data_IF_139462466131
#
_entry.id   IF_139462466131
#
_cell.length_a   1.000
_cell.length_b   1.000
_cell.length_c   1.000
_cell.angle_alpha   90.00
_cell.angle_beta   90.00
_cell.angle_gamma   90.00
#
_symmetry.space_group_name_H-M   'P 1'
#
loop_
_entity.id
_entity.type
_entity.pdbx_description
1 polymer ?
#
# COMPACT_ATOMS: atom_id res chain seq x y z
N UNK A 1 11.72 3.38 -11.10
CA UNK A 1 12.20 2.19 -11.11
C UNK A 1 11.15 1.63 -12.51
N UNK A 2 11.77 1.09 -13.19
CA UNK A 2 11.24 0.35 -14.58
C UNK A 2 9.63 -0.93 -14.41
N UNK A 3 10.30 -1.46 -13.31
CA UNK A 3 8.79 -2.24 -12.26
C UNK A 3 7.29 -0.92 -11.94
N UNK A 4 7.90 -0.53 -11.34
CA UNK A 4 6.48 0.55 -10.84
C UNK A 4 6.08 1.32 -11.48
N UNK A 5 7.17 1.75 -12.74
CA UNK A 5 5.86 2.35 -13.98
C UNK A 5 4.99 1.11 -15.05
N UNK A 6 4.96 -0.47 -14.77
CA UNK A 6 4.94 -1.30 -15.69
C UNK A 6 3.67 -1.31 -14.63
N UNK A 7 4.03 -1.69 -13.15
CA UNK A 7 3.04 -2.17 -12.64
C UNK A 7 1.79 -0.75 -12.19
N UNK A 8 2.57 0.22 -12.23
CA UNK A 8 1.16 1.31 -11.74
C UNK A 8 0.70 2.14 -12.73
N UNK A 9 1.61 2.21 -14.38
CA UNK A 9 1.71 2.96 -14.98
C UNK A 9 0.73 2.70 -16.08
N UNK A 10 0.06 1.98 -15.85
CA UNK A 10 -1.12 1.50 -16.89
C UNK A 10 -2.80 2.36 -16.47
N UNK A 11 -2.83 2.57 -15.17
CA UNK A 11 -3.81 2.94 -14.84
C UNK A 11 -3.80 4.55 -14.01
N UNK A 12 -4.47 4.89 -15.39
CA UNK A 12 -5.34 6.79 -15.44
C UNK A 12 -4.55 7.43 -15.20
N UNK A 13 -4.69 9.15 -14.85
CA UNK A 13 -4.14 9.92 -15.09
C UNK A 13 -3.35 10.46 -13.42
N UNK A 14 -3.02 9.49 -12.55
CA UNK A 14 -2.48 9.22 -11.59
C UNK A 14 -1.01 9.18 -12.00
N UNK A 15 -0.66 9.75 -12.66
CA UNK A 15 1.06 9.87 -13.87
C UNK A 15 2.35 9.46 -12.77
N UNK A 16 3.07 8.20 -12.87
CA UNK A 16 4.11 8.21 -12.98
C UNK A 16 5.37 9.37 -12.80
N UNK A 17 4.88 10.63 -12.94
CA UNK A 17 6.07 11.52 -12.39
C UNK A 17 5.91 11.29 -10.80
N UNK A 18 5.56 10.64 -9.89
CA UNK A 18 5.18 11.24 -8.28
C UNK A 18 6.72 9.92 -8.10
N UNK A 19 7.30 9.15 -9.27
CA UNK A 19 8.69 8.42 -8.48
C UNK A 19 10.66 8.77 -8.23
N UNK A 20 9.96 10.45 -8.04
CA UNK A 20 11.55 11.18 -7.96
C UNK A 20 11.78 11.11 -6.45
N UNK A 21 13.19 10.94 -6.19
CA UNK A 21 13.79 11.10 -4.85
C UNK A 21 13.38 10.00 -3.70
N UNK A 22 13.03 9.03 -4.23
CA UNK A 22 12.63 7.96 -3.69
C UNK A 22 11.00 8.10 -2.60
N UNK A 23 10.05 8.76 -3.10
CA UNK A 23 8.70 9.66 -2.85
C UNK A 23 8.31 8.60 -4.13
N UNK A 24 7.18 7.73 -3.80
CA UNK A 24 6.44 7.43 -5.00
C UNK A 24 5.31 6.77 -4.63
N UNK A 25 4.55 7.27 -3.49
CA UNK A 25 3.17 6.83 -2.65
C UNK A 25 2.38 8.84 -3.28
N UNK A 26 1.86 8.76 -3.67
CA UNK A 26 1.61 10.20 -3.32
C UNK A 26 2.51 11.34 -3.15
N UNK A 27 3.31 11.03 -3.23
CA UNK A 27 4.69 12.00 -2.66
C UNK A 27 4.85 11.98 -1.52
N UNK A 28 4.50 10.92 -0.67
CA UNK A 28 5.27 10.11 0.30
C UNK A 28 6.67 8.88 -0.09
N UNK A 29 7.35 9.37 0.83
CA UNK A 29 8.57 7.99 1.25
C UNK A 29 8.00 6.93 2.13
N UNK A 30 8.24 5.76 1.65
CA UNK A 30 8.15 4.63 3.08
C UNK A 30 8.54 4.90 4.01
N UNK A 31 8.45 4.84 5.00
CA UNK A 31 9.50 3.96 6.38
C UNK A 31 9.99 2.93 6.41
N UNK A 32 8.79 1.53 5.81
CA UNK A 32 9.77 0.24 5.07
C UNK A 32 9.68 -0.27 4.02
N UNK A 33 10.51 -0.46 3.26
CA UNK A 33 10.08 -1.20 1.96
C UNK A 33 10.36 -2.64 1.92
N UNK A 34 9.54 -3.56 1.33
CA UNK A 34 9.63 -4.77 1.09
C UNK A 34 9.88 -4.89 -0.79
N UNK A 35 10.78 -5.33 -0.88
CA UNK A 35 11.23 -5.79 -2.70
C UNK A 35 11.35 -7.14 -2.70
N UNK A 36 10.61 -7.85 -3.42
CA UNK A 36 10.72 -9.06 -3.69
C UNK A 36 11.49 -9.49 -4.75
N UNK A 37 12.54 -10.32 -4.80
CA UNK A 37 13.15 -10.51 -6.31
C UNK A 37 13.40 -11.92 -6.76
N UNK A 38 13.34 -12.12 -8.12
CA UNK A 38 13.69 -13.84 -8.82
C UNK A 38 14.82 -13.42 -9.80
N UNK A 39 14.73 -14.63 -10.29
CA UNK A 39 15.67 -14.25 -11.70
C UNK A 39 15.74 -13.42 -12.78
N UNK A 40 13.98 -12.69 -12.87
CA UNK A 40 13.65 -11.71 -13.97
C UNK A 40 13.30 -10.69 -13.40
N UNK A 41 14.26 -9.94 -11.98
CA UNK A 41 14.01 -8.59 -11.78
C UNK A 41 13.16 -8.57 -10.26
N UNK A 42 12.51 -7.80 -10.25
CA UNK A 42 11.68 -7.29 -8.96
C UNK A 42 9.98 -8.14 -8.92
N UNK A 43 9.89 -9.09 -8.39
CA UNK A 43 9.12 -10.19 -8.27
C UNK A 43 7.54 -9.65 -7.79
N UNK A 44 7.90 -8.57 -6.66
CA UNK A 44 7.16 -7.80 -5.51
C UNK A 44 7.86 -7.04 -5.08
N UNK A 45 6.70 -5.78 -5.03
CA UNK A 45 6.95 -4.88 -3.84
C UNK A 45 5.63 -4.31 -3.10
N UNK A 46 6.28 -3.37 -1.52
CA UNK A 46 4.99 -2.76 -0.90
C UNK A 46 5.89 -1.69 -0.22
N UNK A 47 4.93 -0.95 0.19
CA UNK A 47 5.42 0.17 1.08
C UNK A 47 5.09 0.44 2.49
N UNK A 48 5.05 0.59 3.38
CA UNK A 48 4.44 1.18 4.90
C UNK A 48 5.13 1.85 5.38
N UNK A 49 4.30 3.13 5.56
CA UNK A 49 4.92 4.19 6.56
C UNK A 49 3.67 4.70 7.75
N UNK A 50 3.74 5.09 8.80
CA UNK A 50 3.27 5.46 9.26
C UNK A 50 2.10 6.65 9.37
N UNK A 51 0.78 6.31 9.52
CA UNK A 51 -0.02 8.05 9.84
C UNK A 51 -1.02 7.46 10.62
N UNK A 52 -1.76 8.07 11.33
CA UNK A 52 -2.96 8.49 12.34
C UNK A 52 -3.76 8.42 11.32
N UNK A 53 -4.91 7.90 11.42
CA UNK A 53 -6.39 7.49 10.79
C UNK A 53 -7.28 7.82 11.87
N UNK A 54 -8.22 9.11 11.66
CA UNK A 54 -9.44 8.64 12.18
C UNK A 54 -10.61 8.19 12.17
N UNK A 55 -10.78 7.61 13.60
CA UNK A 55 -11.70 6.73 13.39
C UNK A 55 -12.89 6.96 14.07
N UNK A 56 -13.98 8.02 13.80
CA UNK A 56 -15.00 8.86 14.79
C UNK A 56 -14.68 9.80 15.41
N UNK A 57 -14.42 9.76 16.44
CA UNK A 57 -13.50 11.00 16.80
C UNK A 57 -11.98 10.07 17.65
N UNK A 58 -11.54 9.45 17.10
CA UNK A 58 -10.27 8.46 17.94
C UNK A 58 -9.29 8.47 16.98
N UNK A 59 -8.50 9.16 16.99
CA UNK A 59 -7.03 9.15 16.42
C UNK A 59 -6.12 7.99 16.51
N UNK A 60 -5.84 6.89 15.30
CA UNK A 60 -5.51 5.69 15.52
C UNK A 60 -3.87 5.50 14.73
N UNK A 61 -2.89 5.22 15.58
CA UNK A 61 -1.89 4.96 14.75
C UNK A 61 -2.10 3.95 13.94
N UNK A 62 -1.59 3.86 12.54
CA UNK A 62 -1.18 2.35 11.96
C UNK A 62 -0.03 2.71 10.92
N UNK A 63 0.15 1.51 10.32
CA UNK A 63 0.96 1.07 9.12
C UNK A 63 0.00 1.23 8.13
N UNK A 64 -0.08 2.67 7.14
CA UNK A 64 -0.23 2.68 6.24
C UNK A 64 0.35 1.83 4.85
N UNK A 65 -0.49 1.29 3.95
CA UNK A 65 0.12 0.09 3.54
C UNK A 65 -0.38 0.35 1.85
N UNK A 66 0.72 0.61 0.93
CA UNK A 66 0.40 1.42 -0.25
C UNK A 66 1.61 0.73 -1.59
N UNK A 67 1.68 1.07 -2.48
CA UNK A 67 2.99 0.62 -3.92
C UNK A 67 2.97 -1.08 -3.55
N UNK A 68 1.81 -1.43 -3.24
CA UNK A 68 1.63 -3.11 -3.44
C UNK A 68 1.21 -3.44 -4.43
N UNK A 69 1.95 -4.31 -5.43
CA UNK A 69 2.62 -4.72 -6.54
C UNK A 69 3.17 -6.31 -6.50
N UNK A 70 2.51 -7.27 -7.61
CA UNK A 70 3.42 -8.39 -8.21
C UNK A 70 3.42 -8.62 -9.65
N UNK A 71 4.54 -8.73 -9.91
CA UNK A 71 4.78 -8.73 -11.40
C UNK A 71 3.65 -9.41 -12.12
N UNK A 72 2.64 -9.50 -13.29
CA UNK A 72 1.95 -9.80 -13.87
C UNK A 72 2.13 -11.48 -14.38
N UNK A 73 2.94 -12.02 -14.68
CA UNK A 73 3.48 -13.19 -14.30
C UNK A 73 3.56 -13.87 -13.49
N UNK A 74 3.54 -13.72 -12.12
CA UNK A 74 3.34 -14.37 -11.33
C UNK A 74 1.69 -13.88 -10.53
N UNK A 75 1.08 -13.48 -10.57
CA UNK A 75 -0.16 -12.80 -9.56
C UNK A 75 -0.60 -14.71 -10.11
N UNK A 76 -1.69 -14.72 -8.75
CA UNK A 76 -2.50 -15.98 -8.73
C UNK A 76 -1.52 -17.32 -8.27
N UNK A 77 0.09 -16.97 -8.17
CA UNK A 77 0.76 -18.26 -7.37
C UNK A 77 0.69 -17.95 -5.81
N UNK A 78 -0.01 -17.26 -5.14
CA UNK A 78 0.72 -17.14 -4.01
C UNK A 78 1.19 -16.30 -3.24
N UNK A 79 2.25 -15.32 -4.51
CA UNK A 79 3.53 -14.46 -4.01
C UNK A 79 2.97 -13.54 -2.73
N UNK A 80 1.37 -13.02 -2.95
CA UNK A 80 0.87 -12.17 -2.18
C UNK A 80 0.98 -12.40 -1.16
N UNK A 81 0.61 -13.80 -0.54
CA UNK A 81 1.15 -14.94 1.29
C UNK A 81 1.81 -14.32 1.86
N UNK A 82 3.19 -14.10 1.11
CA UNK A 82 4.52 -13.25 1.52
C UNK A 82 4.02 -12.30 2.87
N UNK A 83 3.05 -11.86 2.20
CA UNK A 83 2.63 -10.66 3.26
C UNK A 83 3.16 -11.02 4.94
N UNK A 84 2.72 -12.19 5.35
CA UNK A 84 3.32 -12.45 6.79
C UNK A 84 4.61 -12.02 7.11
N UNK A 85 5.39 -11.81 6.51
CA UNK A 85 6.76 -11.40 6.44
C UNK A 85 7.05 -9.98 6.82
N UNK A 86 5.64 -9.23 7.04
CA UNK A 86 5.77 -8.05 7.48
C UNK A 86 5.09 -7.62 8.67
N UNK A 87 4.49 -8.89 9.73
CA UNK A 87 4.44 -8.50 11.00
C UNK A 87 5.72 -8.30 11.59
N UNK A 88 6.61 -8.76 11.72
CA UNK A 88 7.79 -7.71 12.29
C UNK A 88 8.14 -6.69 12.31
N UNK A 89 7.89 -6.13 11.15
CA UNK A 89 8.18 -4.40 10.75
C UNK A 89 6.78 -3.88 11.06
N UNK A 90 5.78 -4.36 11.35
CA UNK A 90 4.70 -3.78 11.65
C UNK A 90 4.82 -3.65 13.83
N UNK A 91 5.12 -4.85 14.20
CA UNK A 91 5.74 -4.68 15.43
C UNK A 91 6.73 -3.56 15.58
N UNK A 92 7.85 -3.74 14.94
CA UNK A 92 8.70 -2.03 14.97
C UNK A 92 8.51 -1.13 14.92
N UNK A 93 7.80 -0.90 14.19
CA UNK A 93 6.94 0.45 14.08
C UNK A 93 5.71 0.66 15.16
N UNK A 94 5.82 -0.05 16.12
CA UNK A 94 4.73 0.15 16.99
C UNK A 94 3.39 0.02 17.11
N UNK A 95 2.85 -0.71 15.91
CA UNK A 95 1.62 -0.49 15.34
C UNK A 95 0.52 -1.59 15.25
N UNK A 96 -0.94 -1.43 15.54
CA UNK A 96 -1.21 -2.63 15.78
C UNK A 96 -2.13 -3.25 14.53
N UNK A 97 -1.54 -2.40 13.39
CA UNK A 97 -2.56 -3.14 12.28
C UNK A 97 -1.31 -2.38 10.99
N UNK A 98 -1.73 -2.90 9.61
CA UNK A 98 -1.69 -2.21 8.45
C UNK A 98 -3.09 -2.03 7.93
N UNK A 99 -3.20 -0.43 6.77
CA UNK A 99 -4.22 -0.31 6.81
C UNK A 99 -4.08 0.00 5.13
N UNK A 100 -5.02 -0.05 4.30
CA UNK A 100 -4.62 0.41 2.76
C UNK A 100 -6.08 0.21 1.95
N UNK A 101 -6.43 1.05 1.12
CA UNK A 101 -7.10 1.43 0.56
C UNK A 101 -6.60 0.45 -1.00
N UNK A 102 -7.93 -0.15 -1.70
CA UNK A 102 -6.82 -0.61 -3.03
C UNK A 102 -8.07 0.12 -4.14
N UNK A 103 -7.28 -0.38 -5.04
CA UNK A 103 -8.45 0.00 -6.89
C UNK A 103 -9.37 -1.17 -6.26
N UNK A 104 -10.81 -1.18 -7.14
CA UNK A 104 -11.71 -2.11 -7.18
C UNK A 104 -11.56 -3.18 -8.18
N UNK A 105 -10.13 -3.14 -9.20
CA UNK A 105 -9.48 -4.58 -10.07
C UNK A 105 -8.59 -4.96 -9.33
N UNK A 106 -8.41 -4.47 -8.14
CA UNK A 106 -7.56 -5.27 -7.03
C UNK A 106 -8.35 -6.34 -6.12
N UNK A 107 -9.77 -6.11 -5.73
CA UNK A 107 -10.57 -6.70 -5.25
C UNK A 107 -10.38 -8.53 -4.75
N UNK A 108 -10.11 -8.76 -6.29
CA UNK A 108 -10.03 -10.17 -6.17
C UNK A 108 -8.53 -10.76 -5.91
N UNK A 109 -7.97 -9.61 -5.77
CA UNK A 109 -6.42 -10.01 -5.24
C UNK A 109 -6.53 -9.95 -3.38
N UNK A 110 -7.15 -8.86 -3.03
CA UNK A 110 -6.74 -8.46 -1.97
C UNK A 110 -7.91 -10.07 -1.11
N UNK A 111 -9.28 -10.39 -1.46
CA UNK A 111 -9.81 -11.53 -1.00
C UNK A 111 -9.49 -12.66 -0.74
N UNK A 112 -8.59 -13.08 -1.64
CA UNK A 112 -7.13 -14.61 -1.60
C UNK A 112 -6.72 -14.02 -0.03
N UNK A 113 -5.74 -13.06 -0.09
CA UNK A 113 -5.05 -12.64 1.14
C UNK A 113 -6.13 -12.79 2.50
N UNK A 114 -7.61 -12.22 2.41
CA UNK A 114 -8.21 -12.36 3.59
C UNK A 114 -8.81 -13.39 3.54
N UNK A 115 -9.17 -14.47 2.92
CA UNK A 115 -9.51 -15.77 2.77
C UNK A 115 -8.37 -16.56 3.51
N UNK A 116 -6.92 -16.38 3.00
CA UNK A 116 -6.40 -17.16 3.81
C UNK A 116 -5.75 -16.40 5.29
N UNK A 117 -6.50 -15.38 5.95
CA UNK A 117 -6.61 -14.94 6.96
C UNK A 117 -5.64 -13.53 7.34
N UNK A 118 -5.23 -13.33 6.23
CA UNK A 118 -4.36 -11.87 6.29
C UNK A 118 -4.50 -10.96 6.89
N UNK A 119 -5.85 -10.65 6.48
CA UNK A 119 -6.62 -9.38 6.84
C UNK A 119 -7.69 -9.37 6.44
N UNK A 120 -8.86 -8.03 6.32
CA UNK A 120 -10.02 -8.22 6.72
C UNK A 120 -10.37 -6.88 5.65
N UNK A 121 -11.51 -7.12 4.54
CA UNK A 121 -11.96 -6.33 3.63
C UNK A 121 -13.55 -5.80 4.99
N UNK A 122 -13.44 -4.51 4.78
CA UNK A 122 -14.20 -3.44 5.33
C UNK A 122 -15.11 -2.64 4.31
N UNK A 123 -16.43 -3.28 3.88
CA UNK A 123 -16.77 -2.28 2.35
C UNK A 123 -17.56 -1.29 3.51
N UNK A 124 -17.90 -0.37 2.24
CA UNK A 124 -18.75 0.83 2.55
C UNK A 124 -17.93 2.11 3.73
N UNK A 125 -17.22 1.98 3.60
CA UNK A 125 -16.13 2.40 4.67
C UNK A 125 -15.75 3.92 3.53
N UNK A 126 -16.63 5.24 3.97
CA UNK A 126 -16.13 6.39 3.76
C UNK A 126 -14.81 6.62 3.86
N UNK A 127 -14.00 7.12 2.72
CA UNK A 127 -12.31 7.89 3.16
C UNK A 127 -12.39 8.77 2.49
N UNK A 128 -11.79 10.04 3.32
CA UNK A 128 -11.45 10.89 2.69
C UNK A 128 -9.70 10.73 3.31
N UNK A 129 -9.14 11.53 1.95
CA UNK A 129 -7.62 11.58 1.99
C UNK A 129 -7.11 12.98 2.45
N UNK A 130 -6.29 13.17 3.82
CA UNK A 130 -5.80 14.64 3.67
C UNK A 130 -4.42 14.43 2.79
N UNK A 131 -4.18 15.69 2.44
CA UNK A 131 -3.09 16.06 1.40
C UNK A 131 -1.38 15.28 1.90
N UNK A 132 -0.51 14.88 1.47
CA UNK A 132 0.92 14.50 1.93
C UNK A 132 1.63 15.46 2.55
N UNK A 133 1.16 16.70 2.61
CA UNK A 133 1.88 17.39 3.34
C UNK A 133 -0.09 18.28 4.18
N UNK A 134 -0.09 18.24 5.62
CA UNK A 134 -0.73 19.16 5.83
C UNK A 134 -0.53 20.56 5.93
N UNK A 135 -1.46 20.90 5.43
CA UNK A 135 -1.99 22.28 4.37
C UNK A 135 -2.90 22.76 5.61
N UNK A 136 -2.82 23.14 6.51
CA UNK A 136 -4.06 24.26 7.11
C UNK A 136 -5.24 25.15 6.39
N UNK A 137 -4.57 25.63 5.07
CA UNK A 137 -5.18 26.48 4.04
C UNK A 137 -6.00 25.58 3.07
N UNK A 138 -6.03 24.32 2.90
CA UNK A 138 -6.60 23.30 2.14
C UNK A 138 -7.21 22.35 2.54
N UNK A 139 -8.53 21.91 2.07
CA UNK A 139 -9.60 21.42 2.04
C UNK A 139 -9.31 19.95 1.99
N UNK A 140 -9.36 18.93 2.62
CA UNK A 140 -9.50 17.52 2.50
C UNK A 140 -9.97 16.88 1.36
N UNK A 141 -9.25 16.28 0.60
CA UNK A 141 -9.60 15.54 -0.87
C UNK A 141 -10.25 14.63 -0.90
#
# INVERSE_FOLDING_TARGET
SDFLHKTYGGTGTFSARRFEGGRSWAGARPEFRAIGRDAHGVAAHLGLLRRFIKVGEIDVLVAELGLYGVRRDLEGLGISLSMRSLYPALEQMGVPFAFGTVRHEMRNHIQRLCNAGLGKIVPDVRIRSTLADIHRDLPPT
#
